data_IF_850384064309
#
_entry.id   IF_850384064309
#
_cell.length_a   1.000
_cell.length_b   1.000
_cell.length_c   1.000
_cell.angle_alpha   90.00
_cell.angle_beta   90.00
_cell.angle_gamma   90.00
#
_symmetry.space_group_name_H-M   'P 1'
#
loop_
_entity.id
_entity.type
_entity.pdbx_description
1 polymer ?
#
# COMPACT_ATOMS: atom_id res chain seq x y z
N UNK A 1 5.20 -0.15 -10.84
CA UNK A 1 5.68 -0.36 -9.17
C UNK A 1 6.42 0.66 -8.51
N UNK A 2 5.98 1.50 -7.37
CA UNK A 2 7.09 2.15 -6.88
C UNK A 2 7.20 1.39 -5.55
N UNK A 3 8.96 2.23 -5.35
CA UNK A 3 9.80 1.17 -4.21
C UNK A 3 9.64 2.62 -3.26
N UNK A 4 9.11 2.52 -2.35
CA UNK A 4 9.48 3.56 -1.26
C UNK A 4 10.03 3.43 -0.08
N UNK A 5 11.39 3.55 -0.24
CA UNK A 5 12.64 2.60 0.97
C UNK A 5 12.82 3.74 1.90
N UNK A 6 11.97 4.92 2.33
CA UNK A 6 12.21 6.02 3.42
C UNK A 6 11.18 7.22 2.66
N UNK A 7 10.25 7.31 3.61
CA UNK A 7 9.08 8.15 3.76
C UNK A 7 9.89 9.60 3.56
N UNK A 8 10.87 9.88 4.72
CA UNK A 8 11.59 11.05 4.99
C UNK A 8 12.75 11.59 4.30
N UNK A 9 12.92 10.88 3.69
CA UNK A 9 13.99 11.27 1.91
C UNK A 9 12.81 11.71 1.40
N UNK A 10 11.71 10.75 0.90
CA UNK A 10 10.59 11.13 -0.12
C UNK A 10 10.03 12.47 -0.16
N UNK A 11 9.73 12.59 1.20
CA UNK A 11 8.75 13.96 1.45
C UNK A 11 9.80 15.07 1.46
N UNK A 12 10.98 14.70 1.63
CA UNK A 12 11.94 16.27 1.12
C UNK A 12 12.31 16.23 -0.29
N UNK A 13 11.59 15.41 -1.24
CA UNK A 13 11.84 16.16 -2.79
C UNK A 13 10.55 17.10 -2.92
N UNK A 14 10.79 17.44 -4.32
CA UNK A 14 10.21 18.81 -4.33
C UNK A 14 9.04 18.30 -4.76
N UNK A 15 7.44 19.05 -4.64
CA UNK A 15 6.20 18.88 -4.90
C UNK A 15 6.02 17.95 -6.34
N UNK A 16 7.28 18.52 -7.62
CA UNK A 16 6.54 17.99 -9.29
C UNK A 16 7.37 16.64 -8.87
N UNK A 17 8.23 16.23 -8.16
CA UNK A 17 9.13 15.12 -8.49
C UNK A 17 8.01 13.74 -7.55
N UNK A 18 7.34 14.16 -6.44
CA UNK A 18 6.24 13.71 -5.50
C UNK A 18 5.24 13.21 -6.38
N UNK A 19 4.92 14.20 -7.30
CA UNK A 19 3.48 13.98 -8.25
C UNK A 19 4.22 13.51 -9.80
N UNK A 20 5.30 13.34 -9.94
CA UNK A 20 5.83 12.30 -11.26
C UNK A 20 5.76 10.94 -10.77
N UNK A 21 6.03 10.89 -9.35
CA UNK A 21 6.72 9.25 -8.62
C UNK A 21 5.14 8.78 -8.50
N UNK A 22 4.28 9.66 -7.59
CA UNK A 22 2.86 9.72 -6.60
C UNK A 22 1.57 10.52 -8.06
N UNK A 23 1.26 10.11 -8.99
CA UNK A 23 0.16 11.09 -9.80
C UNK A 23 -1.04 11.66 -8.69
N UNK A 24 -1.32 12.23 -9.05
CA UNK A 24 -2.63 12.66 -8.43
C UNK A 24 -3.92 12.02 -8.50
N UNK A 25 -3.77 11.81 -10.11
CA UNK A 25 -5.08 11.22 -10.62
C UNK A 25 -5.06 9.92 -10.87
N UNK A 26 -4.18 8.97 -10.58
CA UNK A 26 -3.84 7.71 -10.47
C UNK A 26 -4.20 6.85 -8.80
N UNK A 27 -5.21 6.11 -8.72
CA UNK A 27 -5.47 5.11 -8.18
C UNK A 27 -3.98 4.23 -7.46
N UNK A 28 -4.30 4.11 -5.99
CA UNK A 28 -2.97 3.73 -5.36
C UNK A 28 -3.29 2.91 -4.60
N UNK A 29 -2.08 1.57 -4.72
CA UNK A 29 -2.28 0.49 -3.47
C UNK A 29 -0.82 0.70 -2.53
N UNK A 30 -0.94 0.93 -1.12
CA UNK A 30 -0.08 0.49 -0.57
C UNK A 30 0.04 -0.83 -0.27
N UNK A 31 1.19 -1.36 0.05
CA UNK A 31 1.52 -2.62 0.22
C UNK A 31 3.12 -2.99 1.15
N UNK A 32 2.66 -2.86 2.69
CA UNK A 32 3.71 -3.69 3.50
C UNK A 32 3.77 -4.36 4.88
N UNK A 33 4.23 -5.24 5.11
CA UNK A 33 3.98 -6.17 6.05
C UNK A 33 3.77 -5.56 7.37
N UNK A 34 3.16 -4.32 7.67
CA UNK A 34 2.84 -3.48 9.05
C UNK A 34 1.44 -3.10 9.12
N UNK A 35 1.33 -1.95 10.33
CA UNK A 35 0.24 -1.56 10.29
C UNK A 35 -0.13 -0.62 9.22
N UNK A 36 -1.46 -0.29 8.45
CA UNK A 36 -1.93 0.42 7.65
C UNK A 36 -1.72 1.94 7.76
N UNK A 37 -1.76 2.09 9.31
CA UNK A 37 -1.51 3.50 9.83
C UNK A 37 -0.77 4.22 9.23
N UNK A 38 -1.10 5.56 8.76
CA UNK A 38 0.09 6.33 8.34
C UNK A 38 0.11 6.58 6.82
N UNK A 39 0.05 5.27 5.88
CA UNK A 39 0.00 4.77 4.23
C UNK A 39 -1.46 6.01 3.38
N UNK A 40 -2.41 6.36 4.32
CA UNK A 40 -2.85 7.52 3.73
C UNK A 40 -2.58 8.62 3.37
N UNK A 41 -1.47 8.96 3.58
CA UNK A 41 -0.87 10.17 3.95
C UNK A 41 -0.38 10.31 1.66
N UNK A 42 0.20 8.70 1.41
CA UNK A 42 0.65 8.96 -0.24
C UNK A 42 -0.42 7.69 -0.65
N UNK A 43 -1.38 7.54 -0.13
CA UNK A 43 -2.56 6.74 -1.35
C UNK A 43 -3.07 7.91 -0.92
N UNK A 44 -3.62 8.69 -0.49
CA UNK A 44 -5.07 9.17 0.12
C UNK A 44 -6.01 8.78 1.09
N UNK A 45 -7.01 9.52 1.29
CA UNK A 45 -7.86 9.18 2.11
C UNK A 45 -9.51 8.54 1.71
N UNK A 46 -9.60 9.21 0.38
CA UNK A 46 -10.34 8.46 -0.30
C UNK A 46 -10.76 7.29 -0.61
N UNK A 47 -11.48 6.22 0.19
CA UNK A 47 -11.80 4.96 0.10
C UNK A 47 -11.97 4.26 -1.85
N UNK A 48 -12.38 4.82 -2.17
CA UNK A 48 -12.65 4.85 -3.62
C UNK A 48 -11.02 4.38 -4.39
N UNK A 49 -10.25 5.47 -4.67
CA UNK A 49 -8.81 5.73 -5.24
C UNK A 49 -7.51 5.37 -4.53
N UNK A 50 -8.00 5.60 -2.79
CA UNK A 50 -6.53 4.88 -1.92
C UNK A 50 -7.24 3.04 -1.16
N UNK A 51 -5.97 2.59 -0.91
CA UNK A 51 -5.94 1.56 0.31
C UNK A 51 -5.01 1.06 -0.10
N UNK A 52 -4.44 0.22 1.02
CA UNK A 52 -3.53 -0.58 1.70
C UNK A 52 -4.14 -2.39 2.42
N UNK A 53 -2.69 -2.21 1.54
CA UNK A 53 -2.89 -4.04 1.94
C UNK A 53 -1.43 -4.17 3.42
N UNK A 54 -1.99 -4.39 4.45
CA UNK A 54 -1.00 -4.47 5.73
C UNK A 54 -1.84 -5.14 6.95
N UNK A 55 -0.74 -5.22 7.97
CA UNK A 55 -1.47 -6.16 9.17
C UNK A 55 -1.91 -5.25 10.39
N UNK A 56 -3.06 -5.22 10.81
CA UNK A 56 -3.95 -4.30 12.07
C UNK A 56 -4.07 -4.97 13.27
N UNK A 57 -3.11 -6.33 13.31
CA UNK A 57 -3.30 -7.15 14.84
C UNK A 57 -1.89 -8.00 14.57
N UNK A 58 -1.71 -8.15 16.24
CA UNK A 58 -0.39 -8.82 16.49
C UNK A 58 -0.14 -10.48 14.94
N UNK A 59 0.54 -10.54 14.86
CA UNK A 59 1.56 -11.88 14.56
C UNK A 59 0.91 -13.10 14.90
N UNK A 60 1.28 -14.28 14.65
CA UNK A 60 1.47 -15.20 14.74
C UNK A 60 2.37 -16.33 15.10
N UNK A 61 2.81 -17.15 15.46
CA UNK A 61 4.11 -18.66 15.50
C UNK A 61 3.95 -19.91 14.35
N UNK A 62 3.99 -19.44 12.93
CA UNK A 62 4.03 -20.13 11.99
C UNK A 62 5.08 -19.91 10.99
N UNK A 63 5.50 -20.30 9.82
CA UNK A 63 6.17 -19.63 8.96
C UNK A 63 5.73 -18.95 8.04
N UNK A 64 6.25 -18.22 7.75
CA UNK A 64 6.23 -17.08 6.96
C UNK A 64 5.24 -17.21 5.50
N UNK A 65 5.20 -18.07 5.20
CA UNK A 65 4.28 -18.51 3.87
C UNK A 65 3.11 -18.55 4.20
N UNK A 66 2.76 -19.45 5.35
CA UNK A 66 1.61 -19.51 6.33
C UNK A 66 1.22 -18.46 6.73
N UNK A 67 1.98 -17.23 7.51
CA UNK A 67 1.24 -16.13 8.06
C UNK A 67 0.80 -15.34 6.78
N UNK A 68 1.17 -15.07 5.66
CA UNK A 68 1.79 -13.99 4.45
C UNK A 68 0.08 -14.79 4.09
N UNK A 69 -0.34 -15.71 3.36
CA UNK A 69 -1.54 -16.28 2.94
C UNK A 69 -2.26 -15.95 3.96
N UNK A 70 -2.55 -16.27 5.04
CA UNK A 70 -3.68 -16.06 6.28
C UNK A 70 -3.85 -14.25 6.49
N UNK A 71 -2.90 -13.67 6.16
CA UNK A 71 -2.76 -12.22 6.59
C UNK A 71 -3.20 -11.65 5.13
N UNK A 72 -3.18 -12.01 3.94
CA UNK A 72 -3.41 -11.60 2.87
C UNK A 72 -2.18 -11.07 1.94
N UNK A 73 -1.16 -10.95 2.41
CA UNK A 73 -0.16 -10.37 2.35
C UNK A 73 0.35 -11.50 0.49
N UNK A 74 -0.63 -11.68 0.04
CA UNK A 74 -0.48 -12.52 -1.37
C UNK A 74 -0.77 -11.92 -2.44
N UNK A 75 -0.46 -12.40 -3.77
CA UNK A 75 -0.42 -11.49 -5.04
C UNK A 75 -1.79 -11.35 -5.65
N UNK A 76 -2.48 -12.74 -5.16
CA UNK A 76 -3.67 -12.99 -6.02
C UNK A 76 -4.39 -11.69 -4.93
N UNK A 77 -4.67 -11.72 -3.69
CA UNK A 77 -5.25 -10.22 -2.68
C UNK A 77 -4.74 -8.61 -3.58
N UNK A 78 -3.66 -8.68 -3.54
CA UNK A 78 -2.96 -7.49 -4.28
C UNK A 78 -4.06 -7.12 -5.66
N UNK A 79 -3.77 -8.35 -6.89
CA UNK A 79 -5.01 -8.26 -7.80
C UNK A 79 -6.12 -7.94 -7.63
N UNK A 80 -6.86 -8.36 -6.57
CA UNK A 80 -8.55 -8.35 -6.08
C UNK A 80 -8.60 -6.98 -5.88
N UNK A 81 -7.60 -6.58 -4.76
CA UNK A 81 -7.82 -5.05 -4.93
C UNK A 81 -7.37 -3.72 -5.63
N UNK A 82 -6.62 -3.84 -6.16
CA UNK A 82 -6.31 -3.45 -7.44
C UNK A 82 -7.24 -3.21 -8.14
N UNK A 83 -8.09 -4.19 -8.80
CA UNK A 83 -9.46 -4.32 -9.35
C UNK A 83 -10.24 -3.35 -9.13
N UNK A 84 -10.58 -3.68 -8.06
CA UNK A 84 -11.79 -3.17 -7.18
C UNK A 84 -11.54 -1.44 -7.34
N UNK A 85 -9.82 -1.09 -6.96
CA UNK A 85 -9.94 0.70 -7.12
C UNK A 85 -10.27 0.54 -8.75
N UNK A 86 -10.09 0.17 -9.55
CA UNK A 86 -10.38 0.52 -10.96
C UNK A 86 -11.56 -0.11 -11.04
N UNK A 87 -12.40 -0.48 -10.42
CA UNK A 87 -13.75 -0.72 -11.00
C UNK A 87 -14.35 -1.59 -11.90
N UNK A 88 -13.43 -2.64 -11.49
CA UNK A 88 -13.26 -3.89 -12.40
C UNK A 88 -13.04 -5.40 -11.62
#
# INVERSE_FOLDING_TARGET
VVSLPSWELFEKQGDAYQAEVLPPDVPKLAIEAATPFGWERWVGNDPARGAVIGIDHFGASAPYQRIYEEFGLTAAHVVAKAKALLGR
#
